data_IF_202402911194
#
_entry.id   IF_202402911194
#
_cell.length_a   1.000
_cell.length_b   1.000
_cell.length_c   1.000
_cell.angle_alpha   90.00
_cell.angle_beta   90.00
_cell.angle_gamma   90.00
#
_symmetry.space_group_name_H-M   'P 1'
#
loop_
_entity.id
_entity.type
_entity.pdbx_description
1 polymer ?
#
# COMPACT_ATOMS: atom_id res chain seq x y z
N UNK A 1 8.22 20.57 -15.07
CA UNK A 1 6.56 20.33 -15.01
C UNK A 1 6.05 18.88 -14.46
N UNK A 2 5.36 19.15 -13.22
CA UNK A 2 4.94 18.11 -13.01
C UNK A 2 3.62 16.77 -13.43
N UNK A 3 4.11 17.06 -14.79
CA UNK A 3 3.00 16.08 -15.69
C UNK A 3 3.36 15.88 -17.24
N UNK A 4 4.71 15.36 -16.98
CA UNK A 4 5.82 15.06 -18.43
C UNK A 4 4.49 14.77 -19.48
N UNK A 5 4.34 14.21 -20.52
CA UNK A 5 3.51 13.45 -21.23
C UNK A 5 2.35 13.07 -20.60
N UNK A 6 1.29 13.78 -19.91
CA UNK A 6 0.36 13.39 -18.99
C UNK A 6 -0.81 14.63 -19.61
N UNK A 7 -2.26 14.36 -18.97
CA UNK A 7 -2.83 15.42 -18.85
C UNK A 7 -3.23 15.89 -17.22
N UNK A 8 -2.72 17.28 -17.24
CA UNK A 8 -3.19 17.43 -15.89
C UNK A 8 -4.74 17.54 -15.51
N UNK A 9 -5.29 17.08 -14.85
CA UNK A 9 -6.91 17.58 -14.13
C UNK A 9 -6.32 18.78 -12.84
N UNK A 10 -7.35 19.70 -13.27
CA UNK A 10 -7.76 20.33 -12.12
C UNK A 10 -9.35 20.47 -11.66
N UNK A 11 -8.98 20.66 -10.34
CA UNK A 11 -9.70 20.67 -9.00
C UNK A 11 -10.49 22.06 -8.86
N UNK A 12 -11.50 23.32 -9.14
CA UNK A 12 -11.41 24.74 -8.89
C UNK A 12 -10.37 25.52 -9.45
N UNK A 13 -10.00 25.25 -10.63
CA UNK A 13 -8.86 26.07 -11.34
C UNK A 13 -7.57 25.92 -10.61
N UNK A 14 -7.49 24.83 -9.74
CA UNK A 14 -5.89 24.19 -9.64
C UNK A 14 -5.86 22.92 -9.80
N UNK A 15 -4.60 22.72 -10.57
CA UNK A 15 -4.04 21.47 -11.18
C UNK A 15 -3.91 20.49 -10.01
N UNK A 16 -4.39 19.88 -9.85
CA UNK A 16 -4.42 18.81 -8.55
C UNK A 16 -3.64 17.26 -8.47
N UNK A 17 -3.60 16.59 -10.25
CA UNK A 17 -3.70 15.39 -10.67
C UNK A 17 -2.70 15.57 -12.14
N UNK A 18 -2.14 14.47 -11.93
CA UNK A 18 -1.60 13.86 -13.42
C UNK A 18 -2.29 12.80 -14.15
N UNK A 19 -2.53 12.83 -14.78
CA UNK A 19 -3.38 11.51 -15.56
C UNK A 19 -2.69 10.99 -16.60
N UNK A 20 -1.71 10.47 -16.89
CA UNK A 20 -1.27 9.57 -18.26
C UNK A 20 -1.69 8.24 -17.99
N UNK A 21 -1.59 7.95 -19.93
CA UNK A 21 -2.68 6.24 -20.26
C UNK A 21 -1.60 5.75 -21.43
N UNK A 22 -1.16 4.31 -21.29
CA UNK A 22 -0.35 4.31 -22.12
C UNK A 22 -0.55 2.93 -22.52
N UNK A 23 0.32 1.93 -23.34
CA UNK A 23 0.55 0.59 -23.54
C UNK A 23 1.45 0.30 -22.22
N UNK A 24 1.18 -0.98 -21.69
CA UNK A 24 2.15 -1.22 -20.17
C UNK A 24 3.10 -2.24 -20.39
N UNK A 25 3.03 -3.13 -22.23
CA UNK A 25 3.64 -4.65 -22.60
C UNK A 25 2.48 -5.39 -22.40
N UNK A 26 3.35 -6.62 -22.12
CA UNK A 26 2.34 -7.62 -22.49
C UNK A 26 1.20 -8.13 -21.79
N UNK A 27 -0.32 -7.92 -21.63
CA UNK A 27 -0.95 -8.45 -21.22
C UNK A 27 -1.08 -10.39 -20.92
N UNK A 28 -1.11 -10.97 -22.21
CA UNK A 28 -0.55 -11.79 -22.06
C UNK A 28 0.54 -12.30 -23.28
N UNK A 29 1.27 -13.31 -23.33
CA UNK A 29 2.21 -13.94 -24.34
C UNK A 29 2.51 -15.38 -24.37
N UNK A 30 2.38 -16.31 -25.29
CA UNK A 30 2.55 -17.52 -25.48
C UNK A 30 2.74 -17.67 -27.05
N UNK A 31 3.98 -18.33 -27.33
CA UNK A 31 4.55 -18.31 -28.17
C UNK A 31 4.33 -17.45 -29.42
N UNK A 32 3.39 -17.65 -30.03
CA UNK A 32 3.72 -16.12 -31.30
C UNK A 32 1.55 -15.42 -31.23
N UNK A 33 1.53 -16.17 -29.97
CA UNK A 33 -0.41 -15.17 -29.73
C UNK A 33 0.27 -14.46 -28.30
N UNK A 34 -0.29 -13.30 -28.77
CA UNK A 34 0.18 -12.06 -28.01
C UNK A 34 -1.27 -10.65 -27.52
N UNK A 35 -1.05 -10.43 -26.47
CA UNK A 35 -1.88 -9.68 -26.43
C UNK A 35 -1.01 -8.05 -25.43
N UNK A 36 -1.51 -6.70 -26.20
CA UNK A 36 -0.86 -5.39 -25.59
C UNK A 36 -1.78 -5.48 -24.52
N UNK A 37 -1.24 -5.28 -23.11
CA UNK A 37 -1.71 -4.43 -21.83
C UNK A 37 -1.79 -2.76 -21.55
N UNK A 38 -2.72 -2.39 -21.51
CA UNK A 38 -2.47 -1.34 -21.32
C UNK A 38 -3.06 -0.46 -19.61
N UNK A 39 -2.11 0.47 -19.26
CA UNK A 39 -2.43 1.22 -18.50
C UNK A 39 -3.24 2.67 -17.79
N UNK A 40 -3.58 3.04 -17.21
CA UNK A 40 -3.87 4.34 -16.59
C UNK A 40 -3.31 4.57 -15.63
N UNK A 41 -2.92 5.49 -15.54
CA UNK A 41 -1.44 6.20 -13.96
C UNK A 41 -2.59 7.80 -13.68
N UNK A 42 -2.84 7.56 -12.25
CA UNK A 42 -3.25 9.13 -11.70
C UNK A 42 -1.95 9.24 -11.11
N UNK A 43 -1.11 10.54 -10.79
CA UNK A 43 -0.39 10.75 -9.52
C UNK A 43 -0.39 11.88 -9.65
N UNK A 44 -0.25 12.26 -7.98
CA UNK A 44 -0.30 13.60 -7.14
C UNK A 44 1.53 14.35 -7.11
N UNK A 45 2.13 15.08 -6.60
CA UNK A 45 3.25 15.63 -6.35
C UNK A 45 2.58 16.57 -4.98
N UNK A 46 3.80 16.01 -3.80
CA UNK A 46 3.39 17.23 -2.97
C UNK A 46 4.62 17.24 -2.30
N UNK A 47 5.10 18.70 -2.32
CA UNK A 47 6.19 19.29 -1.44
C UNK A 47 6.46 19.32 0.07
N UNK A 48 6.83 18.63 0.63
CA UNK A 48 6.88 18.81 2.50
C UNK A 48 8.09 19.50 3.17
N UNK A 49 7.98 20.92 3.48
CA UNK A 49 9.09 21.44 3.93
C UNK A 49 8.87 21.58 5.64
N UNK A 50 9.22 20.79 6.16
CA UNK A 50 8.62 20.59 7.95
C UNK A 50 10.54 20.29 8.46
N UNK A 51 10.29 21.09 9.71
CA UNK A 51 11.29 20.68 10.64
C UNK A 51 11.58 19.68 10.82
N UNK A 52 10.29 18.79 11.40
CA UNK A 52 11.12 17.31 11.38
C UNK A 52 10.97 16.50 10.58
N UNK A 53 10.04 16.11 9.51
CA UNK A 53 9.66 15.24 8.25
C UNK A 53 11.20 15.91 6.68
N UNK A 54 11.82 17.05 7.04
CA UNK A 54 12.60 17.57 6.41
C UNK A 54 12.24 18.27 5.45
N UNK A 55 13.21 18.60 4.00
CA UNK A 55 12.66 18.83 2.29
C UNK A 55 12.63 18.06 1.73
N UNK A 56 10.92 17.71 1.51
CA UNK A 56 10.66 16.27 0.79
C UNK A 56 9.74 16.08 -0.22
N UNK A 57 10.00 15.62 -1.13
CA UNK A 57 8.76 15.17 -2.24
C UNK A 57 7.84 14.34 -2.24
N UNK A 58 7.12 13.73 -1.77
CA UNK A 58 6.15 12.53 -2.27
C UNK A 58 5.24 12.58 -3.43
N UNK A 59 5.17 11.15 -4.33
CA UNK A 59 4.71 10.91 -5.40
C UNK A 59 3.47 10.14 -4.70
N UNK A 60 2.41 10.47 -4.87
CA UNK A 60 1.68 9.15 -4.81
C UNK A 60 0.67 9.31 -5.93
N UNK A 61 0.77 7.35 -6.26
CA UNK A 61 0.50 7.03 -7.40
C UNK A 61 -0.64 5.99 -7.19
N UNK A 62 -1.62 6.08 -8.03
CA UNK A 62 -2.72 4.82 -8.94
C UNK A 62 -2.15 4.57 -10.28
N UNK A 63 -1.70 3.23 -10.25
CA UNK A 63 -2.45 2.73 -11.58
C UNK A 63 -3.01 1.60 -11.87
N UNK A 64 -4.35 1.98 -12.62
CA UNK A 64 -5.31 1.29 -13.14
C UNK A 64 -4.58 0.24 -14.42
N UNK A 65 -5.08 -0.89 -14.34
CA UNK A 65 -4.09 -1.79 -15.38
C UNK A 65 -5.74 -2.30 -16.49
N UNK A 66 -5.97 -2.66 -17.42
CA UNK A 66 -6.89 -2.97 -18.28
C UNK A 66 -7.40 -4.87 -17.91
N UNK A 67 -6.37 -5.56 -17.21
CA UNK A 67 -6.73 -6.68 -17.05
C UNK A 67 -7.32 -6.37 -14.86
N UNK A 68 -7.77 -5.16 -14.78
CA UNK A 68 -8.38 -5.21 -13.28
C UNK A 68 -7.30 -4.44 -12.04
N UNK A 69 -5.90 -5.38 -12.18
CA UNK A 69 -4.76 -5.06 -11.32
C UNK A 69 -4.82 -3.37 -11.13
N UNK A 70 -4.94 -2.71 -9.80
CA UNK A 70 -4.57 -1.84 -9.26
C UNK A 70 -3.52 -1.72 -8.45
N UNK A 71 -2.21 -1.05 -8.46
CA UNK A 71 -1.26 -0.07 -7.56
C UNK A 71 -1.01 0.63 -7.84
N UNK A 72 -0.84 0.94 -5.94
CA UNK A 72 -0.65 1.98 -5.34
C UNK A 72 1.02 2.22 -4.78
N UNK A 73 1.48 3.50 -5.24
CA UNK A 73 2.32 3.43 -5.04
C UNK A 73 3.20 4.80 -4.15
N UNK A 74 4.44 5.24 -3.57
CA UNK A 74 4.58 6.39 -3.40
C UNK A 74 6.09 6.42 -3.44
N UNK A 75 6.36 8.22 -4.32
CA UNK A 75 7.80 7.98 -4.56
C UNK A 75 8.15 9.15 -3.91
N UNK A 76 9.20 8.82 -3.07
CA UNK A 76 10.08 9.68 -1.99
C UNK A 76 11.48 10.07 -2.70
N UNK A 77 11.32 11.65 -2.74
CA UNK A 77 11.83 12.42 -3.25
C UNK A 77 12.77 13.62 -2.42
N UNK A 78 13.52 14.56 -3.23
CA UNK A 78 13.70 16.12 -2.40
C UNK A 78 15.18 16.20 -1.63
N UNK A 79 15.27 15.96 -0.49
CA UNK A 79 16.61 16.24 0.23
C UNK A 79 17.28 15.09 1.42
N UNK A 80 17.73 14.77 1.94
CA UNK A 80 18.17 14.63 2.84
C UNK A 80 18.74 15.73 4.01
N UNK A 81 18.08 15.16 5.23
CA UNK A 81 18.09 16.18 5.91
C UNK A 81 18.76 16.01 7.48
N UNK A 82 18.84 14.81 7.53
CA UNK A 82 19.36 14.51 9.44
C UNK A 82 20.58 13.97 8.68
N UNK A 83 21.79 14.86 9.13
CA UNK A 83 23.48 14.46 8.93
C UNK A 83 24.19 14.52 10.52
N UNK A 84 24.67 13.46 10.72
CA UNK A 84 25.23 13.74 11.71
C UNK A 84 26.80 12.89 11.79
N UNK A 85 27.85 12.24 12.64
CA UNK A 85 29.61 11.79 12.38
C UNK A 85 29.30 10.81 12.68
N UNK A 86 28.54 10.21 13.33
CA UNK A 86 28.64 8.30 14.15
C UNK A 86 27.93 7.42 12.82
N UNK A 87 28.73 6.55 12.61
CA UNK A 87 28.56 6.04 10.98
C UNK A 87 27.57 4.54 11.35
N UNK A 88 27.28 4.31 12.62
CA UNK A 88 26.65 3.55 13.45
C UNK A 88 25.34 3.38 12.93
N UNK A 89 24.63 4.94 12.40
CA UNK A 89 23.57 5.25 12.53
C UNK A 89 23.00 5.45 11.17
N UNK A 90 23.96 5.37 9.69
CA UNK A 90 23.74 5.79 8.92
C UNK A 90 24.78 5.71 7.68
N UNK A 91 24.91 6.12 6.77
CA UNK A 91 26.08 6.17 5.69
C UNK A 91 26.65 7.56 4.87
N UNK A 92 27.91 7.83 4.94
CA UNK A 92 28.89 8.52 4.37
C UNK A 92 28.03 9.06 3.03
N UNK A 93 27.60 10.88 3.03
CA UNK A 93 27.20 10.71 1.75
C UNK A 93 28.07 11.76 1.13
N UNK A 94 29.21 12.68 2.20
CA UNK A 94 30.01 13.30 1.47
C UNK A 94 29.49 15.10 1.33
N UNK A 95 28.40 15.27 1.91
CA UNK A 95 27.97 16.73 1.61
C UNK A 95 28.50 18.16 2.77
N UNK A 96 28.22 17.39 3.47
CA UNK A 96 29.33 18.10 4.75
C UNK A 96 30.45 17.30 5.40
N UNK A 97 31.88 17.77 5.37
CA UNK A 97 33.10 17.56 6.08
C UNK A 97 33.02 17.06 7.64
N UNK A 98 32.33 18.07 8.37
CA UNK A 98 31.52 17.86 9.46
C UNK A 98 30.50 17.11 10.56
N UNK A 99 29.63 16.97 9.56
CA UNK A 99 28.06 15.88 9.26
C UNK A 99 28.77 14.95 8.39
N UNK A 100 29.21 14.08 8.43
CA UNK A 100 29.23 13.60 6.52
C UNK A 100 28.48 12.26 6.66
N UNK A 101 27.73 11.48 7.84
CA UNK A 101 26.66 10.83 7.49
C UNK A 101 25.44 10.95 7.42
N UNK A 102 24.69 10.78 6.69
CA UNK A 102 23.09 10.96 6.29
C UNK A 102 22.75 9.81 7.60
N UNK A 103 21.94 10.07 7.71
CA UNK A 103 21.13 9.17 9.14
C UNK A 103 20.18 8.44 8.31
N UNK A 104 19.99 6.63 8.59
CA UNK A 104 19.30 6.07 7.88
C UNK A 104 17.94 6.34 8.45
N UNK A 105 16.91 6.35 7.97
CA UNK A 105 15.19 6.05 8.38
C UNK A 105 14.62 5.42 8.10
N UNK A 106 13.10 5.11 8.28
CA UNK A 106 12.19 4.52 8.29
C UNK A 106 10.92 4.95 7.44
N UNK A 107 10.56 5.02 6.47
CA UNK A 107 8.87 5.78 6.27
C UNK A 107 8.13 4.68 6.57
N UNK A 108 6.72 5.05 6.95
CA UNK A 108 5.36 4.38 6.59
C UNK A 108 4.59 4.95 6.24
N UNK A 109 3.92 4.53 5.36
CA UNK A 109 2.85 5.07 4.28
C UNK A 109 1.49 4.29 4.15
N UNK A 110 0.50 5.03 4.96
CA UNK A 110 -0.79 4.07 5.22
C UNK A 110 -2.05 4.37 3.97
N UNK A 111 -2.33 3.37 3.80
CA UNK A 111 -3.46 3.33 2.75
C UNK A 111 -4.89 3.05 3.34
N UNK A 112 -5.87 3.99 3.32
CA UNK A 112 -7.35 3.96 3.67
C UNK A 112 -8.32 3.07 2.27
N UNK A 113 -8.31 1.85 2.06
CA UNK A 113 -9.47 0.72 1.43
C UNK A 113 -10.56 0.69 2.00
N UNK A 114 -11.60 1.78 1.20
CA UNK A 114 -13.08 1.79 1.12
C UNK A 114 -12.94 0.66 0.19
N UNK A 115 -13.48 -0.38 0.70
CA UNK A 115 -13.95 -1.69 -0.31
C UNK A 115 -15.18 -1.78 -0.38
N UNK A 116 -16.46 -1.45 -1.68
CA UNK A 116 -17.63 -1.83 -1.82
C UNK A 116 -17.39 -2.50 -3.47
N UNK A 117 -17.97 -3.60 -3.45
CA UNK A 117 -17.74 -4.61 -4.60
C UNK A 117 -19.23 -4.82 -5.27
N UNK A 118 -18.93 -4.92 -5.87
CA UNK A 118 -20.82 -4.15 -6.68
C UNK A 118 -21.13 -3.41 -6.49
N UNK A 119 -22.92 -3.24 -6.43
CA UNK A 119 -23.91 -2.09 -6.40
C UNK A 119 -23.71 -1.37 -4.90
N UNK A 120 -23.36 -2.20 -3.77
CA UNK A 120 -23.01 -1.76 -2.66
C UNK A 120 -22.54 -2.03 -1.46
N UNK A 121 -21.73 -1.30 -0.70
CA UNK A 121 -21.34 -2.53 0.62
C UNK A 121 -21.69 -2.74 1.68
N UNK A 122 -20.98 -3.84 3.16
CA UNK A 122 -21.70 -4.25 3.64
C UNK A 122 -22.13 -5.43 3.61
N UNK A 123 -21.48 -5.94 2.72
CA UNK A 123 -21.67 -7.70 2.08
C UNK A 123 -19.99 -7.85 1.80
N UNK A 124 -19.28 -7.49 2.48
CA UNK A 124 -17.67 -7.69 1.82
C UNK A 124 -17.29 -8.89 3.24
N UNK A 125 -16.54 -9.78 2.82
CA UNK A 125 -15.59 -10.62 3.10
C UNK A 125 -14.22 -10.82 3.65
N UNK A 126 -13.74 -10.69 4.51
CA UNK A 126 -12.14 -10.27 4.59
C UNK A 126 -11.84 -11.64 5.12
N UNK A 127 -10.50 -12.29 4.18
CA UNK A 127 -10.26 -13.60 4.61
C UNK A 127 -8.56 -13.11 4.59
N UNK A 128 -7.54 -13.76 5.49
CA UNK A 128 -6.29 -14.16 5.87
C UNK A 128 -6.41 -15.27 4.95
N UNK A 129 -5.09 -15.24 4.29
CA UNK A 129 -4.14 -16.58 3.44
C UNK A 129 -2.51 -16.62 3.82
N UNK A 130 -2.86 -17.88 4.65
CA UNK A 130 -1.13 -18.54 4.69
C UNK A 130 -0.72 -19.51 3.85
N UNK A 131 0.22 -19.42 3.27
CA UNK A 131 0.83 -20.90 2.54
C UNK A 131 2.20 -21.42 2.99
N UNK A 132 1.89 -22.62 3.66
CA UNK A 132 3.41 -23.20 4.08
C UNK A 132 3.65 -24.42 3.51
N UNK A 133 4.71 -24.43 3.66
CA UNK A 133 5.58 -26.06 2.50
C UNK A 133 4.91 -27.19 3.27
N UNK A 134 4.66 -27.98 2.99
CA UNK A 134 4.11 -29.28 3.62
C UNK A 134 5.92 -29.96 3.75
N UNK A 135 6.31 -31.13 4.69
CA UNK A 135 7.47 -31.42 5.32
C UNK A 135 8.66 -32.13 4.38
N UNK A 136 7.59 -32.56 3.19
CA UNK A 136 8.15 -33.17 2.03
C UNK A 136 8.77 -31.86 1.66
N UNK A 137 8.23 -30.54 1.68
CA UNK A 137 8.46 -29.48 0.68
C UNK A 137 8.06 -29.16 -0.61
N UNK A 138 7.29 -30.56 -1.06
CA UNK A 138 7.01 -30.99 -2.66
C UNK A 138 5.01 -29.98 -2.78
N UNK A 139 4.62 -29.86 -2.06
CA UNK A 139 3.10 -29.35 -1.97
C UNK A 139 3.13 -28.12 -0.79
N UNK A 140 2.13 -27.09 -0.89
CA UNK A 140 1.85 -26.04 -0.41
C UNK A 140 0.41 -26.18 0.01
N UNK A 141 0.77 -26.33 1.62
CA UNK A 141 -0.48 -26.26 2.67
C UNK A 141 -1.41 -24.80 2.24
N UNK A 142 -2.47 -24.18 1.90
CA UNK A 142 -3.37 -22.67 2.03
C UNK A 142 -4.18 -23.27 3.04
N UNK A 143 -4.33 -22.46 4.20
CA UNK A 143 -5.37 -22.18 5.39
C UNK A 143 -5.72 -20.86 4.75
N UNK A 144 -7.19 -20.65 5.19
CA UNK A 144 -7.93 -18.95 4.72
C UNK A 144 -8.47 -19.42 6.12
N UNK A 145 -8.47 -17.70 6.84
CA UNK A 145 -9.17 -17.50 8.01
C UNK A 145 -10.06 -16.16 7.61
N UNK A 146 -11.17 -16.67 7.59
CA UNK A 146 -12.44 -15.70 7.72
C UNK A 146 -12.03 -14.52 9.06
N UNK A 147 -12.61 -13.11 8.56
CA UNK A 147 -12.38 -12.60 10.09
C UNK A 147 -13.75 -12.02 10.12
N UNK A 148 -14.28 -12.18 11.47
CA UNK A 148 -15.79 -11.27 12.01
C UNK A 148 -15.56 -10.47 12.74
N UNK A 149 -14.94 -10.38 13.18
CA UNK A 149 -13.70 -8.69 14.44
C UNK A 149 -13.13 -8.00 13.65
N UNK A 150 -12.65 -7.47 14.00
CA UNK A 150 -11.74 -6.45 13.30
C UNK A 150 -10.66 -7.18 13.82
N UNK A 151 -9.51 -6.67 12.96
CA UNK A 151 -8.20 -7.30 13.29
C UNK A 151 -6.87 -6.56 12.77
N UNK A 152 -6.07 -6.78 13.45
CA UNK A 152 -4.56 -6.21 13.09
C UNK A 152 -3.93 -7.41 12.65
N UNK A 153 -2.95 -7.47 11.79
CA UNK A 153 -2.17 -8.61 10.99
C UNK A 153 -0.95 -8.17 11.20
N UNK A 154 0.19 -8.11 11.01
CA UNK A 154 1.57 -8.10 10.69
C UNK A 154 1.88 -9.19 9.38
N UNK A 155 2.62 -8.58 8.62
CA UNK A 155 3.29 -9.15 7.68
C UNK A 155 4.10 -10.44 7.84
N UNK A 156 3.88 -11.62 7.37
CA UNK A 156 4.43 -13.06 7.51
C UNK A 156 5.11 -13.38 6.25
N UNK A 157 6.68 -13.23 5.95
CA UNK A 157 7.21 -13.33 5.09
C UNK A 157 7.19 -15.44 4.76
N UNK A 158 7.37 -15.83 5.62
CA UNK A 158 7.63 -17.26 6.17
C UNK A 158 6.76 -17.83 5.48
N UNK A 159 5.08 -17.63 5.94
CA UNK A 159 3.82 -18.06 5.30
C UNK A 159 3.53 -17.59 4.38
N UNK A 160 4.21 -16.14 3.37
CA UNK A 160 3.87 -15.49 2.03
C UNK A 160 1.95 -14.83 2.57
N UNK A 161 1.75 -14.12 3.75
CA UNK A 161 0.17 -14.06 4.06
C UNK A 161 -0.13 -13.07 3.24
N UNK A 162 -1.42 -13.11 3.01
CA UNK A 162 -2.05 -12.45 2.38
C UNK A 162 -3.25 -12.26 2.32
N UNK A 163 -4.22 -11.43 1.67
CA UNK A 163 -5.74 -10.66 2.35
C UNK A 163 -6.54 -11.45 1.08
N UNK A 164 -7.42 -11.39 1.20
CA UNK A 164 -8.62 -11.16 -0.02
C UNK A 164 -9.47 -10.73 0.66
N UNK A 165 -10.65 -9.94 -0.15
CA UNK A 165 -11.23 -9.21 0.13
C UNK A 165 -12.48 -9.02 -1.22
N UNK A 166 -14.02 -10.09 -0.76
CA UNK A 166 -14.77 -10.90 -1.34
C UNK A 166 -15.96 -10.53 -1.06
N UNK A 167 -17.12 -10.39 -2.32
CA UNK A 167 -18.66 -10.19 -2.15
C UNK A 167 -18.86 -10.95 -1.33
N UNK A 168 -19.91 -11.40 -0.47
CA UNK A 168 -20.64 -12.54 -0.14
C UNK A 168 -21.36 -13.40 -0.91
N UNK A 169 -22.22 -12.94 -1.98
CA UNK A 169 -23.21 -12.96 -2.78
C UNK A 169 -22.89 -13.21 -4.68
N UNK A 170 -22.19 -11.97 -4.91
CA UNK A 170 -21.60 -11.76 -6.01
C UNK A 170 -20.36 -12.74 -6.68
N UNK A 171 -21.09 -13.89 -7.43
CA UNK A 171 -20.20 -14.69 -8.42
C UNK A 171 -20.12 -14.60 -9.80
N UNK A 172 -18.73 -14.83 -10.33
CA UNK A 172 -18.83 -15.16 -11.57
C UNK A 172 -19.56 -16.26 -11.92
N UNK A 173 -19.51 -16.51 -13.57
CA UNK A 173 -19.96 -18.19 -14.57
C UNK A 173 -19.64 -19.49 -13.83
N UNK A 174 -18.87 -19.24 -13.02
CA UNK A 174 -18.21 -20.71 -12.45
C UNK A 174 -19.02 -20.85 -10.38
N UNK A 175 -19.21 -19.19 -10.26
CA UNK A 175 -20.03 -19.07 -8.90
C UNK A 175 -19.33 -19.23 -7.95
N UNK A 176 -17.77 -18.76 -8.45
CA UNK A 176 -16.84 -18.25 -7.60
C UNK A 176 -16.82 -16.45 -7.31
N UNK A 177 -16.87 -16.59 -5.92
CA UNK A 177 -16.96 -15.29 -5.21
C UNK A 177 -16.01 -14.06 -6.18
N UNK A 178 -16.57 -13.13 -6.98
CA UNK A 178 -15.70 -11.99 -6.69
C UNK A 178 -15.13 -11.56 -5.77
N UNK A 179 -13.84 -11.09 -6.16
CA UNK A 179 -12.75 -10.55 -5.41
C UNK A 179 -11.43 -9.78 -5.87
N UNK A 180 -10.95 -9.11 -4.70
CA UNK A 180 -9.24 -8.50 -5.12
C UNK A 180 -8.62 -9.21 -3.66
N UNK A 181 -7.69 -9.31 -4.86
CA UNK A 181 -6.68 -10.00 -3.41
C UNK A 181 -5.40 -9.55 -3.23
N UNK A 182 -5.12 -8.50 -1.83
CA UNK A 182 -4.06 -7.60 -1.45
C UNK A 182 -2.68 -9.21 -1.49
N UNK A 183 -1.87 -8.25 -2.66
CA UNK A 183 -0.52 -9.21 -2.14
C UNK A 183 0.46 -8.35 -1.87
N UNK A 184 1.33 -8.91 -0.55
CA UNK A 184 2.17 -7.80 -0.09
C UNK A 184 3.74 -7.87 -0.66
N UNK A 185 3.91 -6.72 -1.03
CA UNK A 185 5.04 -6.32 -1.70
C UNK A 185 6.11 -5.89 -0.96
N UNK A 186 7.56 -6.37 -1.47
CA UNK A 186 9.28 -5.58 -0.26
C UNK A 186 8.44 -6.10 0.99
N UNK A 187 8.20 -7.02 1.76
CA UNK A 187 7.74 -7.18 3.25
C UNK A 187 9.06 -7.30 3.83
N UNK A 188 10.42 -7.20 3.29
CA UNK A 188 11.65 -7.42 3.82
C UNK A 188 11.77 -6.35 4.62
N UNK A 189 11.37 -4.83 4.36
CA UNK A 189 11.03 -4.07 5.06
C UNK A 189 10.42 -3.71 6.40
N UNK A 190 9.23 -4.72 6.63
CA UNK A 190 9.19 -4.60 7.79
C UNK A 190 10.09 -3.97 8.80
N UNK A 191 9.18 -2.78 9.68
CA UNK A 191 9.72 -1.73 10.66
C UNK A 191 8.41 -2.55 11.99
N UNK A 192 8.74 -2.73 13.03
CA UNK A 192 7.93 -2.24 14.69
C UNK A 192 8.63 -1.17 15.01
N UNK A 193 7.54 -0.38 15.52
CA UNK A 193 8.04 0.87 15.75
C UNK A 193 8.11 0.41 17.39
N UNK A 194 8.06 1.37 18.34
CA UNK A 194 8.26 1.04 19.66
C UNK A 194 6.92 1.22 19.95
N UNK A 195 6.98 0.29 21.35
CA UNK A 195 5.88 -0.26 22.00
C UNK A 195 4.34 0.59 22.16
N UNK A 196 4.75 1.82 22.31
CA UNK A 196 4.37 3.18 22.59
C UNK A 196 3.38 3.32 21.10
N UNK A 197 4.11 3.38 19.97
CA UNK A 197 3.14 3.51 19.01
C UNK A 197 2.58 2.06 18.53
N UNK A 198 1.17 1.98 19.13
CA UNK A 198 0.53 0.60 18.50
C UNK A 198 0.03 0.66 17.25
N UNK A 199 -0.59 1.87 16.55
CA UNK A 199 -0.35 1.89 15.24
C UNK A 199 1.03 1.71 14.05
N UNK A 200 1.94 1.16 14.87
CA UNK A 200 3.36 1.18 13.85
C UNK A 200 3.28 -0.99 14.28
N UNK A 201 2.52 -1.47 15.11
CA UNK A 201 3.07 -2.94 15.24
C UNK A 201 2.42 -3.56 13.94
N UNK A 202 1.57 -3.24 13.58
CA UNK A 202 0.92 -4.23 12.53
C UNK A 202 1.41 -3.56 11.17
N UNK A 203 0.91 -4.29 10.11
CA UNK A 203 0.41 -4.08 8.71
C UNK A 203 -0.69 -3.84 7.63
N UNK A 204 -1.22 -4.66 8.18
CA UNK A 204 -3.07 -5.06 7.64
C UNK A 204 -3.96 -4.69 8.73
N UNK A 205 -4.81 -4.08 8.73
CA UNK A 205 -5.97 -3.66 9.25
C UNK A 205 -7.04 -3.65 8.93
N UNK A 206 -8.05 -4.50 9.56
CA UNK A 206 -9.47 -4.81 9.12
C UNK A 206 -10.28 -3.37 10.26
N UNK A 207 -11.03 -2.52 9.54
CA UNK A 207 -12.04 -1.92 10.61
C UNK A 207 -13.23 -1.97 10.10
N UNK A 208 -14.60 -2.07 10.73
CA UNK A 208 -15.60 -1.51 10.30
C UNK A 208 -15.49 0.19 10.02
N UNK A 209 -16.34 0.55 9.32
CA UNK A 209 -16.48 1.72 8.41
C UNK A 209 -17.17 2.82 9.84
N UNK A 210 -16.40 3.54 9.82
CA UNK A 210 -16.62 4.87 10.70
C UNK A 210 -16.31 6.07 10.44
N UNK A 211 -16.98 7.32 9.92
CA UNK A 211 -16.77 8.39 9.52
C UNK A 211 -15.58 9.16 9.63
N UNK A 212 -15.34 9.52 11.45
CA UNK A 212 -14.76 10.02 11.90
C UNK A 212 -13.32 9.07 11.63
N UNK A 213 -12.71 8.08 11.52
CA UNK A 213 -11.64 7.24 11.16
C UNK A 213 -11.17 7.29 9.81
N UNK A 214 -10.38 8.79 9.96
CA UNK A 214 -9.89 9.32 8.37
C UNK A 214 -8.35 9.40 8.34
N UNK A 215 -7.37 9.26 9.57
CA UNK A 215 -6.32 9.09 10.01
C UNK A 215 -5.80 8.22 10.28
N UNK A 216 -4.55 6.98 9.79
CA UNK A 216 -4.30 6.31 10.35
C UNK A 216 -3.44 6.56 11.85
N UNK A 217 -2.90 7.88 11.74
CA UNK A 217 -1.98 8.24 12.66
C UNK A 217 -2.53 9.84 13.25
N UNK A 218 -2.95 10.42 13.91
CA UNK A 218 -3.02 11.40 14.16
C UNK A 218 -4.63 12.00 14.19
N UNK A 219 -5.19 10.90 14.31
CA UNK A 219 -6.91 11.06 13.57
C UNK A 219 -7.20 11.98 15.03
N UNK A 220 -8.04 12.99 14.57
CA UNK A 220 -9.12 13.65 15.49
C UNK A 220 -10.00 12.79 16.10
N UNK A 221 -9.39 12.82 17.66
CA UNK A 221 -10.30 12.01 18.46
C UNK A 221 -11.68 12.11 18.72
N UNK A 222 -12.36 13.42 18.31
CA UNK A 222 -13.55 14.31 18.23
C UNK A 222 -14.65 13.03 17.82
N UNK A 223 -15.88 13.39 18.61
CA UNK A 223 -17.23 12.43 18.07
C UNK A 223 -16.54 10.70 18.63
N UNK A 224 -15.48 10.54 19.02
CA UNK A 224 -15.74 9.53 20.29
C UNK A 224 -14.46 8.28 19.36
N UNK A 225 -13.86 8.92 17.99
CA UNK A 225 -12.96 8.52 17.46
C UNK A 225 -11.61 8.39 18.09
N UNK A 226 -10.96 7.17 17.81
CA UNK A 226 -9.38 7.01 18.15
C UNK A 226 -8.91 7.92 17.80
N UNK A 227 -7.76 7.84 18.06
CA UNK A 227 -6.29 8.84 17.63
C UNK A 227 -5.85 8.69 16.38
N UNK A 228 -5.44 6.40 16.67
CA UNK A 228 -4.75 6.13 15.43
C UNK A 228 -5.50 4.94 15.20
N UNK A 229 -4.54 4.15 14.49
CA UNK A 229 -5.35 2.22 14.14
C UNK A 229 -5.10 1.37 15.24
N UNK A 230 -4.45 1.71 16.26
CA UNK A 230 -4.32 1.16 17.34
C UNK A 230 -5.64 1.21 18.20
N UNK A 231 -6.29 2.39 18.14
CA UNK A 231 -7.38 2.84 19.04
C UNK A 231 -8.69 2.11 17.87
N UNK A 232 -8.27 2.29 16.71
CA UNK A 232 -9.70 1.66 15.60
C UNK A 232 -10.26 0.11 15.75
N UNK A 233 -8.92 -0.24 16.06
CA UNK A 233 -9.30 -1.88 15.85
C UNK A 233 -9.42 -2.25 17.45
N UNK A 234 -10.98 -2.12 17.91
CA UNK A 234 -11.12 -2.01 19.22
C UNK A 234 -11.92 -3.52 19.27
N UNK A 235 -12.37 -4.04 18.95
CA UNK A 235 -12.89 -5.84 18.30
C UNK A 235 -14.64 -4.90 18.14
N UNK A 236 -14.85 -4.54 17.06
CA UNK A 236 -16.41 -4.49 16.88
C UNK A 236 -16.24 -5.28 15.68
N UNK A 237 -17.73 -5.76 15.53
CA UNK A 237 -18.01 -6.88 14.60
C UNK A 237 -17.66 -6.88 13.37
N UNK A 238 -17.27 -7.32 12.12
CA UNK A 238 -16.99 -6.48 10.82
C UNK A 238 -18.11 -8.00 10.04
N UNK A 239 -18.44 -8.84 10.41
CA UNK A 239 -19.60 -9.31 9.86
C UNK A 239 -20.94 -8.44 9.19
N UNK A 240 -21.08 -8.56 7.88
CA UNK A 240 -22.24 -7.80 6.78
C UNK A 240 -22.27 -6.58 7.50
N UNK A 241 -20.85 -5.99 7.72
CA UNK A 241 -20.63 -4.43 7.66
C UNK A 241 -19.83 -4.12 6.49
N UNK A 242 -20.10 -2.13 6.45
CA UNK A 242 -19.39 -1.65 5.67
C UNK A 242 -17.73 -2.07 6.01
N UNK A 243 -16.81 -1.95 5.42
CA UNK A 243 -15.45 -2.29 5.86
C UNK A 243 -14.11 -1.63 4.92
N UNK A 244 -13.43 -0.97 5.93
CA UNK A 244 -12.24 -0.41 5.65
C UNK A 244 -11.06 -1.43 6.18
N UNK A 245 -9.80 -1.50 4.54
CA UNK A 245 -8.65 -1.99 4.49
C UNK A 245 -7.76 -0.86 5.08
N UNK A 246 -7.12 -0.94 5.78
CA UNK A 246 -5.59 -0.09 6.00
C UNK A 246 -4.46 -1.26 5.76
N UNK A 247 -3.77 -0.74 4.96
CA UNK A 247 -2.20 -1.23 4.42
C UNK A 247 -1.24 -0.45 4.78
N UNK A 248 0.33 -0.66 5.23
CA UNK A 248 0.47 -0.03 5.97
C UNK A 248 2.18 -0.57 4.80
N UNK A 249 2.68 0.49 3.87
CA UNK A 249 3.74 -0.09 3.59
C UNK A 249 4.92 0.54 4.07
N UNK A 250 6.14 -0.31 4.26
CA UNK A 250 7.40 0.38 5.07
C UNK A 250 8.17 0.02 4.57
N UNK A 251 9.21 1.15 4.46
CA UNK A 251 10.34 1.15 3.75
C UNK A 251 11.51 1.86 4.45
N UNK A 252 12.65 0.87 4.44
CA UNK A 252 13.79 1.37 5.74
C UNK A 252 14.90 2.07 4.44
N UNK A 253 15.49 3.19 4.47
CA UNK A 253 16.21 3.82 3.68
C UNK A 253 17.20 3.66 4.33
N UNK A 254 18.53 3.29 4.36
CA UNK A 254 20.02 3.68 4.64
C UNK A 254 20.33 4.49 3.42
N UNK A 255 20.70 5.60 3.49
CA UNK A 255 21.49 6.61 2.94
C UNK A 255 22.43 6.05 1.62
N UNK A 256 22.51 6.42 1.01
CA UNK A 256 23.75 6.62 -0.75
C UNK A 256 24.50 7.51 -0.84
N UNK A 257 25.52 7.73 -1.20
CA UNK A 257 26.91 8.68 -1.63
C UNK A 257 25.88 9.66 -3.19
N UNK A 258 25.09 8.88 -3.96
CA UNK A 258 24.10 8.79 -4.91
C UNK A 258 22.78 10.06 -4.25
N UNK A 259 22.63 10.08 -3.11
CA UNK A 259 21.10 10.40 -2.77
C UNK A 259 21.02 11.84 -2.32
N UNK A 260 22.62 12.29 -2.32
CA UNK A 260 23.02 13.56 -2.22
C UNK A 260 23.25 14.46 -3.13
N UNK A 261 23.55 15.76 -3.58
CA UNK A 261 22.80 16.53 -2.59
C UNK A 261 21.31 16.56 -3.05
N UNK A 262 20.44 15.73 -3.75
CA UNK A 262 18.71 15.20 -4.10
C UNK A 262 18.88 14.06 -3.81
N UNK A 263 17.77 13.17 -3.16
CA UNK A 263 17.20 12.24 -3.04
C UNK A 263 16.82 11.61 -4.28
N UNK A 264 17.81 10.72 -4.88
CA UNK A 264 17.30 9.77 -5.75
C UNK A 264 15.28 9.17 -5.55
N UNK A 265 14.66 9.02 -6.55
CA UNK A 265 13.20 8.81 -6.21
C UNK A 265 13.19 7.41 -5.89
N UNK A 266 12.72 6.74 -4.40
CA UNK A 266 12.15 5.78 -4.20
C UNK A 266 10.84 5.42 -4.57
N UNK A 267 10.17 4.15 -5.03
CA UNK A 267 9.37 3.77 -4.98
C UNK A 267 8.74 2.66 -3.95
N UNK A 268 7.73 2.73 -3.20
CA UNK A 268 7.06 1.99 -2.59
C UNK A 268 5.50 1.74 -2.64
N UNK A 269 5.31 0.64 -2.79
CA UNK A 269 3.78 0.30 -2.90
C UNK A 269 3.26 -1.16 -2.75
N UNK A 270 2.30 -1.76 -3.43
CA UNK A 270 1.82 -2.61 -3.02
C UNK A 270 0.53 -2.50 -4.52
N UNK A 271 -0.32 -4.23 -4.14
CA UNK A 271 -0.98 -3.99 -6.14
C UNK A 271 -2.19 -5.00 -5.04
N UNK A 272 -3.15 -4.78 -5.77
CA UNK A 272 -4.68 -5.46 -5.55
C UNK A 272 -5.11 -6.18 -6.67
N UNK A 273 -4.78 -7.43 -6.84
CA UNK A 273 -5.07 -8.45 -8.15
C UNK A 273 -7.01 -8.86 -8.16
N UNK A 274 -7.50 -8.86 -9.23
CA UNK A 274 -8.96 -8.83 -9.23
C UNK A 274 -8.46 -10.61 -9.24
N UNK A 275 -9.79 -11.37 -8.42
CA UNK A 275 -9.78 -12.32 -8.14
C UNK A 275 -11.22 -13.21 -8.47
N UNK A 276 -10.99 -14.16 -9.53
CA UNK A 276 -12.15 -14.71 -9.69
C UNK A 276 -13.19 -13.36 -10.67
N UNK A 277 -13.18 -12.00 -10.86
CA UNK A 277 -13.59 -11.51 -11.36
C UNK A 277 -14.58 -11.77 -13.01
N UNK A 278 -13.67 -12.88 -13.74
CA UNK A 278 -14.26 -13.68 -14.55
C UNK A 278 -13.72 -15.09 -14.46
N UNK A 279 -14.58 -15.86 -14.97
CA UNK A 279 -14.12 -17.53 -15.24
C UNK A 279 -13.22 -18.13 -15.66
N UNK A 280 -12.77 -17.60 -16.62
CA UNK A 280 -11.16 -17.29 -17.54
C UNK A 280 -10.57 -16.16 -17.99
N UNK A 281 -9.54 -16.30 -18.11
CA UNK A 281 -8.90 -14.75 -18.81
C UNK A 281 -9.00 -14.25 -19.76
N UNK A 282 -10.14 -13.40 -19.88
CA UNK A 282 -11.39 -12.61 -21.37
C UNK A 282 -9.85 -11.58 -21.90
N UNK A 283 -9.06 -11.23 -21.66
CA UNK A 283 -8.15 -9.77 -22.18
C UNK A 283 -6.82 -10.19 -21.50
#
# INVERSE_FOLDING_TARGET
ADCTDGTLLAQNGQSVLCQRSGPRGYGYKYFTVQQQSYSMTLYAVSHVVDPDLGDKSYIVQWEFMDNGIIDFAVGESGRLTQFGSDAQYGWPVGEDSANPIAVGYTNNYFWRLDFDLGDNGGNEIVEEFAVNPTVSNTQRATSVIRFDSEAARPLDPSTKRSWRIRDASLTNSDGHAISYHLEPMNISYRYEGPASEAWNQNDFYVTRYNECERFAVQNNPANGCGANLGDFVNGESIDSQDLVIWYRVGFHRLPRAEDAPYLQTHWDGFSIYPRDWTAQNTR
#
